data_IF_736152330314
#
_entry.id   IF_736152330314
#
_cell.length_a   1.000
_cell.length_b   1.000
_cell.length_c   1.000
_cell.angle_alpha   90.00
_cell.angle_beta   90.00
_cell.angle_gamma   90.00
#
_symmetry.space_group_name_H-M   'P 1'
#
loop_
_entity.id
_entity.type
_entity.pdbx_description
1 polymer ?
#
# COMPACT_ATOMS: atom_id res chain seq x y z
N UNK A 1 30.69 10.41 -11.12
CA UNK A 1 29.56 9.64 -12.19
C UNK A 1 30.61 8.79 -12.92
N UNK A 2 30.60 7.71 -12.99
CA UNK A 2 31.25 7.06 -14.34
C UNK A 2 30.15 7.01 -15.19
N UNK A 3 30.97 7.02 -16.42
CA UNK A 3 30.16 7.35 -17.87
C UNK A 3 28.72 5.84 -18.15
N UNK A 4 29.57 5.00 -17.86
CA UNK A 4 27.85 3.70 -17.79
C UNK A 4 27.36 4.02 -16.92
N UNK A 5 27.74 4.58 -15.96
CA UNK A 5 26.30 4.89 -15.10
C UNK A 5 25.31 5.92 -15.42
N UNK A 6 25.65 6.85 -16.40
CA UNK A 6 25.17 8.09 -16.91
C UNK A 6 24.32 7.16 -17.99
N UNK A 7 24.98 6.37 -19.03
CA UNK A 7 24.16 5.57 -20.47
C UNK A 7 23.60 4.72 -19.59
N UNK A 8 23.19 4.35 -18.77
CA UNK A 8 22.20 3.00 -18.21
C UNK A 8 21.10 3.98 -17.51
N UNK A 9 21.53 5.12 -17.12
CA UNK A 9 20.16 6.08 -16.56
C UNK A 9 19.42 6.35 -17.51
N UNK A 10 20.35 7.04 -18.75
CA UNK A 10 19.97 7.22 -20.32
C UNK A 10 18.47 6.59 -21.25
N UNK A 11 19.19 5.27 -21.24
CA UNK A 11 18.37 4.21 -21.38
C UNK A 11 17.52 3.62 -20.40
N UNK A 12 17.28 3.56 -19.62
CA UNK A 12 16.08 3.48 -18.51
C UNK A 12 15.40 4.80 -18.21
N UNK A 13 16.21 5.88 -18.74
CA UNK A 13 14.80 6.84 -18.93
C UNK A 13 13.94 6.84 -20.21
N UNK A 14 14.41 6.45 -21.35
CA UNK A 14 13.49 6.45 -22.61
C UNK A 14 12.84 5.13 -22.19
N UNK A 15 12.36 4.49 -21.39
CA UNK A 15 11.66 3.76 -21.46
C UNK A 15 10.36 4.15 -21.03
N UNK A 16 10.51 5.17 -20.56
CA UNK A 16 8.99 5.85 -19.88
C UNK A 16 8.94 6.82 -21.02
N UNK A 17 9.17 7.35 -22.00
CA UNK A 17 8.40 8.74 -22.64
C UNK A 17 7.52 8.05 -23.22
N UNK A 18 6.63 9.11 -23.57
CA UNK A 18 5.37 8.62 -24.82
C UNK A 18 5.40 8.35 -26.05
N UNK A 19 6.83 8.54 -26.45
CA UNK A 19 6.81 8.17 -27.92
C UNK A 19 8.48 7.80 -27.86
N UNK A 20 8.25 6.81 -29.09
CA UNK A 20 10.22 5.96 -29.11
C UNK A 20 10.76 6.74 -30.52
N UNK A 21 10.26 8.16 -30.80
CA UNK A 21 11.29 8.99 -31.35
C UNK A 21 11.84 10.02 -30.04
N UNK A 22 10.92 10.23 -29.82
CA UNK A 22 11.34 10.98 -27.54
C UNK A 22 12.17 10.39 -27.33
N UNK A 23 12.14 9.05 -27.14
CA UNK A 23 13.13 7.97 -26.65
C UNK A 23 14.64 8.00 -27.23
N UNK A 24 13.98 7.54 -28.42
CA UNK A 24 15.41 7.60 -29.34
C UNK A 24 16.19 9.08 -29.07
N UNK A 25 16.02 10.14 -29.47
CA UNK A 25 16.59 11.66 -28.92
C UNK A 25 17.32 11.33 -27.48
N UNK A 26 16.17 10.95 -26.61
CA UNK A 26 16.80 10.80 -25.25
C UNK A 26 18.03 10.02 -25.00
N UNK A 27 17.93 8.62 -25.01
CA UNK A 27 18.93 8.01 -25.43
C UNK A 27 20.15 7.72 -26.25
N UNK A 28 20.36 9.06 -27.17
CA UNK A 28 21.54 9.82 -27.53
C UNK A 28 22.37 8.61 -28.67
N UNK A 29 23.64 8.60 -28.81
CA UNK A 29 24.20 7.77 -29.42
C UNK A 29 24.27 6.04 -29.17
N UNK A 30 23.21 5.71 -28.23
CA UNK A 30 23.04 3.98 -28.19
C UNK A 30 21.74 3.78 -28.99
N UNK A 31 21.06 4.20 -29.37
CA UNK A 31 19.97 4.09 -29.95
C UNK A 31 20.02 4.83 -31.15
N UNK A 32 21.02 5.39 -31.76
CA UNK A 32 21.72 5.90 -32.95
C UNK A 32 22.85 5.13 -33.64
N UNK A 33 23.21 3.63 -32.47
CA UNK A 33 23.76 2.64 -33.24
C UNK A 33 23.10 1.82 -33.14
N UNK A 34 21.52 2.12 -32.86
CA UNK A 34 20.29 1.08 -32.91
C UNK A 34 20.20 0.41 -34.32
N UNK A 35 20.82 -0.68 -34.77
CA UNK A 35 20.14 -1.52 -36.05
C UNK A 35 18.29 -1.73 -35.88
N UNK A 36 17.78 -2.27 -36.65
CA UNK A 36 16.78 -2.67 -36.43
C UNK A 36 16.09 -3.51 -35.33
N UNK A 37 17.20 -4.35 -34.68
CA UNK A 37 16.78 -5.12 -33.49
C UNK A 37 16.74 -4.50 -31.97
N UNK A 38 17.58 -3.56 -32.09
CA UNK A 38 17.48 -2.83 -30.71
C UNK A 38 16.64 -1.74 -30.72
N UNK A 39 15.83 -0.98 -31.85
CA UNK A 39 14.49 -0.08 -31.81
C UNK A 39 13.28 -1.72 -31.78
N UNK A 40 13.52 -3.04 -32.49
CA UNK A 40 12.53 -3.73 -31.71
C UNK A 40 12.32 -4.29 -30.46
N UNK A 41 13.68 -4.69 -30.02
CA UNK A 41 14.32 -4.63 -28.61
C UNK A 41 13.79 -4.08 -27.65
N UNK A 42 13.52 -2.44 -27.87
CA UNK A 42 13.23 -1.23 -27.16
C UNK A 42 10.95 -1.68 -26.94
N UNK A 43 10.65 -1.40 -28.41
CA UNK A 43 9.27 -1.86 -28.41
C UNK A 43 9.08 -3.07 -27.67
N UNK A 44 9.69 -4.33 -27.71
CA UNK A 44 9.14 -4.85 -26.66
C UNK A 44 9.15 -5.12 -25.50
N UNK A 45 10.35 -4.75 -24.80
CA UNK A 45 10.53 -4.21 -23.83
C UNK A 45 9.28 -3.27 -23.36
N UNK A 46 9.28 -2.44 -23.62
CA UNK A 46 7.96 -1.30 -23.51
C UNK A 46 6.48 -2.21 -23.56
N UNK A 47 6.45 -3.15 -24.21
CA UNK A 47 5.17 -3.61 -24.34
C UNK A 47 5.05 -4.29 -23.46
N UNK A 48 6.34 -5.53 -23.08
CA UNK A 48 6.43 -6.25 -21.56
C UNK A 48 6.24 -5.10 -20.24
N UNK A 49 6.70 -4.19 -20.12
CA UNK A 49 6.51 -3.13 -19.34
C UNK A 49 4.86 -2.78 -18.94
N UNK A 50 4.18 -2.40 -19.90
CA UNK A 50 2.88 -2.82 -20.06
C UNK A 50 1.89 -3.53 -19.19
N UNK A 51 2.18 -4.63 -20.00
CA UNK A 51 1.24 -5.90 -20.11
C UNK A 51 1.92 -6.38 -18.24
N UNK A 52 3.21 -5.64 -17.65
CA UNK A 52 3.47 -6.07 -16.54
C UNK A 52 2.70 -5.25 -15.36
N UNK A 53 2.51 -3.94 -15.75
CA UNK A 53 1.76 -3.05 -15.07
C UNK A 53 0.28 -3.32 -15.17
N UNK A 54 -0.01 -3.84 -16.17
CA UNK A 54 -1.78 -4.23 -15.96
C UNK A 54 -2.29 -5.33 -15.48
N UNK A 55 -1.04 -6.58 -15.16
CA UNK A 55 -0.90 -7.61 -14.06
C UNK A 55 -0.67 -7.30 -12.80
N UNK A 56 0.17 -6.39 -12.85
CA UNK A 56 0.55 -6.09 -11.34
C UNK A 56 -0.45 -5.25 -10.58
N UNK A 57 -1.11 -4.43 -11.53
CA UNK A 57 -2.28 -3.87 -10.69
C UNK A 57 -4.11 -4.57 -10.62
N UNK A 58 -3.92 -5.22 -12.07
CA UNK A 58 -5.12 -6.14 -11.58
C UNK A 58 -5.09 -6.79 -10.58
N UNK A 59 -4.21 -7.72 -10.21
CA UNK A 59 -3.55 -8.63 -9.06
C UNK A 59 -3.91 -7.70 -7.27
N UNK A 60 -3.74 -6.39 -7.43
CA UNK A 60 -3.69 -5.60 -6.23
C UNK A 60 -5.36 -4.61 -5.97
N UNK A 61 -5.48 -4.67 -7.51
CA UNK A 61 -7.20 -3.71 -7.32
C UNK A 61 -8.11 -4.37 -8.22
N UNK A 62 -8.72 -5.79 -7.71
CA UNK A 62 -9.43 -6.50 -8.53
C UNK A 62 -10.82 -5.68 -8.17
N UNK A 63 -11.43 -4.80 -7.53
CA UNK A 63 -12.39 -4.48 -7.29
C UNK A 63 -12.70 -3.00 -8.49
N UNK A 64 -11.28 -2.24 -8.14
CA UNK A 64 -11.49 -1.08 -9.41
C UNK A 64 -11.35 -1.85 -10.62
N UNK A 65 -10.54 -3.08 -11.12
CA UNK A 65 -11.16 -3.83 -12.51
C UNK A 65 -12.04 -4.11 -12.63
N UNK A 66 -12.85 -4.72 -12.00
CA UNK A 66 -14.26 -5.42 -11.69
C UNK A 66 -15.29 -3.87 -12.23
N UNK A 67 -15.06 -2.52 -11.48
CA UNK A 67 -16.01 -1.39 -11.88
C UNK A 67 -15.57 -1.00 -13.42
N UNK A 68 -14.62 -0.97 -13.50
CA UNK A 68 -14.09 -0.24 -14.64
C UNK A 68 -13.97 -1.17 -15.97
N UNK A 69 -14.08 -2.40 -15.84
CA UNK A 69 -14.36 -3.55 -17.04
C UNK A 69 -12.49 -3.24 -17.57
N UNK A 70 -12.10 -4.10 -18.01
CA UNK A 70 -10.75 -4.59 -18.39
C UNK A 70 -10.22 -3.71 -19.61
N UNK A 71 -10.55 -3.13 -20.54
CA UNK A 71 -10.26 -1.74 -21.59
C UNK A 71 -9.83 -1.04 -20.89
N UNK A 72 -10.77 -0.19 -19.86
CA UNK A 72 -10.74 0.95 -19.38
C UNK A 72 -9.80 1.28 -17.85
N UNK A 73 -9.44 0.12 -17.61
CA UNK A 73 -8.71 -0.45 -16.42
C UNK A 73 -7.09 -0.70 -17.62
N UNK A 74 -6.89 -0.94 -18.14
CA UNK A 74 -5.52 -1.33 -19.23
C UNK A 74 -5.25 0.06 -19.54
N UNK A 75 -6.17 0.94 -19.94
CA UNK A 75 -6.24 2.58 -20.16
C UNK A 75 -5.13 3.30 -18.44
N UNK A 76 -5.83 3.20 -17.42
CA UNK A 76 -5.51 3.06 -16.40
C UNK A 76 -4.07 3.05 -15.92
N UNK A 77 -4.02 1.75 -15.99
CA UNK A 77 -2.65 1.49 -15.78
C UNK A 77 -1.54 1.87 -16.96
N UNK A 78 -2.10 1.66 -18.01
CA UNK A 78 -0.76 2.39 -18.88
C UNK A 78 -0.27 4.00 -18.26
N UNK A 79 -1.80 4.49 -18.29
CA UNK A 79 -1.15 6.05 -17.90
C UNK A 79 -0.33 6.09 -16.39
N UNK A 80 -0.80 4.86 -15.48
CA UNK A 80 -0.18 5.35 -14.75
C UNK A 80 1.46 4.91 -14.69
N UNK A 81 2.15 3.88 -15.39
CA UNK A 81 2.89 3.11 -15.67
C UNK A 81 4.10 4.78 -16.06
N UNK A 82 3.50 5.40 -17.19
CA UNK A 82 4.36 6.45 -17.78
C UNK A 82 3.97 7.52 -16.78
N UNK A 83 3.27 7.70 -16.03
CA UNK A 83 3.14 8.41 -15.06
C UNK A 83 4.25 8.73 -13.66
N UNK A 84 3.97 7.46 -13.40
CA UNK A 84 4.98 6.71 -12.29
C UNK A 84 5.54 5.44 -12.60
N UNK A 85 6.62 5.51 -13.07
CA UNK A 85 7.84 4.30 -13.46
C UNK A 85 8.12 3.77 -12.19
N UNK A 86 8.45 2.25 -12.00
CA UNK A 86 7.93 1.51 -10.81
C UNK A 86 10.12 1.71 -10.37
N UNK A 87 10.16 2.66 -9.16
CA UNK A 87 11.55 2.83 -8.59
C UNK A 87 12.57 1.69 -8.19
N UNK A 88 11.40 0.73 -8.06
CA UNK A 88 12.31 -0.51 -7.28
C UNK A 88 12.18 -1.74 -7.87
N UNK A 89 12.49 -3.01 -7.84
CA UNK A 89 12.79 -3.90 -8.66
C UNK A 89 10.87 -4.79 -8.39
N UNK A 90 10.73 -4.51 -7.07
CA UNK A 90 9.40 -5.48 -6.45
C UNK A 90 8.37 -4.55 -7.02
N UNK A 91 7.70 -5.15 -8.07
CA UNK A 91 6.43 -5.13 -8.73
C UNK A 91 4.93 -4.74 -8.35
N UNK A 92 5.06 -5.58 -7.26
CA UNK A 92 3.68 -5.62 -6.13
C UNK A 92 3.47 -4.62 -5.25
N UNK A 93 4.61 -3.86 -4.84
CA UNK A 93 4.58 -2.03 -3.84
C UNK A 93 4.46 -1.27 -5.21
N UNK A 94 4.50 -1.34 -6.26
CA UNK A 94 4.41 -0.21 -7.54
C UNK A 94 2.89 0.06 -6.97
N UNK A 95 1.86 -0.19 -6.89
CA UNK A 95 0.69 0.41 -7.07
C UNK A 95 0.30 1.52 -5.87
N UNK A 96 0.92 1.51 -5.30
CA UNK A 96 0.17 2.15 -4.11
C UNK A 96 -0.40 3.47 -4.16
N UNK A 97 -0.23 4.26 -5.65
CA UNK A 97 -0.40 5.55 -5.88
C UNK A 97 -1.37 5.75 -6.93
N UNK A 98 -2.03 4.33 -7.39
CA UNK A 98 -3.17 4.22 -8.04
C UNK A 98 -4.19 5.25 -7.45
N UNK A 99 -4.90 5.11 -6.49
CA UNK A 99 -5.68 5.97 -5.74
C UNK A 99 -5.65 7.77 -6.26
N UNK A 100 -4.19 8.04 -5.88
CA UNK A 100 -4.23 9.44 -5.96
C UNK A 100 -4.32 9.46 -7.56
N UNK A 101 -3.90 8.95 -8.45
CA UNK A 101 -4.16 8.78 -10.17
C UNK A 101 -5.41 8.66 -10.22
N UNK A 102 -6.38 7.97 -10.21
CA UNK A 102 -7.56 8.24 -10.45
C UNK A 102 -8.46 9.29 -9.59
N UNK A 103 -8.32 10.03 -8.65
CA UNK A 103 -8.25 11.51 -8.21
C UNK A 103 -7.81 12.24 -8.84
N UNK A 104 -6.78 12.28 -9.77
CA UNK A 104 -6.42 13.44 -10.93
C UNK A 104 -7.28 13.10 -12.15
N UNK A 105 -7.57 12.66 -12.29
CA UNK A 105 -8.69 12.61 -13.43
C UNK A 105 -9.95 12.78 -13.16
N UNK A 106 -10.52 14.49 -13.64
CA UNK A 106 -11.71 14.83 -13.10
C UNK A 106 -12.99 13.94 -13.61
N UNK A 107 -12.63 13.48 -14.87
CA UNK A 107 -14.11 12.71 -15.40
C UNK A 107 -14.46 11.76 -14.84
N UNK A 108 -13.07 10.37 -14.97
CA UNK A 108 -13.49 9.33 -14.04
C UNK A 108 -13.86 9.60 -12.57
N UNK A 109 -13.18 10.78 -11.74
CA UNK A 109 -13.89 11.11 -10.53
C UNK A 109 -15.40 11.63 -10.60
N UNK A 110 -15.56 12.40 -11.42
CA UNK A 110 -16.98 12.33 -11.55
C UNK A 110 -18.02 11.07 -12.37
N UNK A 111 -18.10 10.68 -13.30
CA UNK A 111 -18.25 8.88 -13.37
C UNK A 111 -18.18 8.10 -12.56
N UNK A 112 -17.33 8.04 -11.72
CA UNK A 112 -17.00 6.82 -10.46
C UNK A 112 -16.77 7.43 -9.33
N UNK A 113 -17.55 8.23 -8.40
CA UNK A 113 -16.96 9.23 -7.26
C UNK A 113 -16.17 8.39 -6.05
N UNK A 114 -16.20 6.62 -5.99
CA UNK A 114 -16.38 5.94 -4.80
C UNK A 114 -15.02 4.93 -5.11
N UNK A 115 -14.28 5.21 -7.22
CA UNK A 115 -13.63 4.42 -7.20
C UNK A 115 -12.04 4.65 -6.80
N UNK A 116 -11.94 5.90 -6.10
CA UNK A 116 -10.83 6.59 -5.44
C UNK A 116 -10.64 5.61 -3.54
N UNK A 117 -11.54 5.58 -3.51
CA UNK A 117 -11.75 4.71 -2.27
C UNK A 117 -12.03 3.43 -2.26
N UNK A 118 -12.49 3.04 -3.25
CA UNK A 118 -12.44 1.59 -3.51
C UNK A 118 -10.76 0.53 -3.82
N UNK A 119 -9.87 1.73 -4.41
CA UNK A 119 -8.68 1.93 -4.83
C UNK A 119 -7.91 1.49 -3.03
N UNK A 120 -8.09 2.21 -2.41
CA UNK A 120 -7.60 2.43 -1.31
C UNK A 120 -7.48 1.12 -0.49
N UNK A 121 -9.35 0.32 -0.91
CA UNK A 121 -9.26 -0.97 0.49
C UNK A 121 -8.60 -1.78 -0.15
N UNK A 122 -8.84 -2.03 -1.63
CA UNK A 122 -8.13 -2.98 -2.55
C UNK A 122 -6.45 -3.03 -2.65
N UNK A 123 -5.97 -1.38 -1.95
CA UNK A 123 -4.35 -1.30 -1.71
C UNK A 123 -3.90 -1.77 -0.44
N UNK A 124 -4.84 -1.35 0.76
CA UNK A 124 -5.04 -2.20 1.72
C UNK A 124 -4.89 -3.50 2.11
N UNK A 125 -6.09 -4.28 1.29
CA UNK A 125 -5.82 -5.83 1.42
C UNK A 125 -4.79 -6.88 0.38
N UNK A 126 -4.18 -5.87 -0.74
CA UNK A 126 -3.13 -6.59 -0.84
C UNK A 126 -2.05 -5.87 -0.15
N UNK A 127 -1.77 -5.25 0.49
CA UNK A 127 -0.85 -5.03 1.53
C UNK A 127 -1.04 -6.16 2.72
N UNK A 128 -1.97 -6.03 3.28
CA UNK A 128 -2.79 -7.48 4.55
C UNK A 128 -2.03 -8.65 3.75
N UNK A 129 -2.93 -8.57 2.50
CA UNK A 129 -2.18 -10.44 1.74
C UNK A 129 -0.63 -10.49 1.87
N UNK A 130 0.10 -9.93 1.62
CA UNK A 130 1.98 -9.54 1.22
C UNK A 130 2.32 -9.51 2.68
N UNK A 131 2.02 -8.59 3.57
CA UNK A 131 2.58 -8.69 4.88
C UNK A 131 3.54 -9.65 5.33
N UNK A 132 5.09 -9.43 6.34
CA UNK A 132 5.51 -10.29 6.90
C UNK A 132 4.43 -10.98 7.69
N UNK A 133 4.77 -12.28 8.14
CA UNK A 133 4.27 -13.33 9.37
C UNK A 133 4.27 -12.54 10.58
N UNK A 134 3.46 -12.42 11.72
CA UNK A 134 4.11 -12.29 13.00
C UNK A 134 3.44 -12.90 13.98
N UNK A 135 3.53 -13.74 14.70
CA UNK A 135 2.56 -14.51 15.48
C UNK A 135 1.93 -14.04 16.76
N UNK A 136 0.61 -14.52 16.76
CA UNK A 136 0.55 -14.17 18.29
C UNK A 136 0.40 -14.44 18.95
N UNK A 137 0.59 -13.51 20.35
CA UNK A 137 1.64 -13.74 21.88
C UNK A 137 0.43 -13.31 22.84
N UNK A 138 -0.50 -14.29 23.14
CA UNK A 138 -1.67 -13.96 23.96
C UNK A 138 -1.16 -13.69 25.75
N UNK A 139 -0.02 -14.69 25.49
CA UNK A 139 0.82 -14.34 27.12
C UNK A 139 1.17 -13.23 27.36
N UNK A 140 1.79 -12.50 26.61
CA UNK A 140 1.97 -11.24 26.81
C UNK A 140 0.20 -10.08 27.49
N UNK A 141 -0.24 -10.62 26.81
CA UNK A 141 -1.62 -9.35 27.42
C UNK A 141 -1.67 -9.28 29.25
N UNK A 142 -1.52 -10.63 29.92
CA UNK A 142 -1.14 -10.39 30.82
C UNK A 142 -0.18 -8.77 31.67
N UNK A 143 0.68 -8.26 30.39
CA UNK A 143 0.55 -6.82 31.12
C UNK A 143 -0.22 -5.74 31.31
N UNK A 144 -1.46 -6.29 30.72
CA UNK A 144 -2.58 -5.19 31.20
C UNK A 144 -2.86 -5.16 31.92
N UNK A 145 -2.85 -6.31 32.52
CA UNK A 145 -3.34 -6.49 34.32
C UNK A 145 -1.95 -5.89 35.00
N UNK A 146 -0.76 -6.62 34.80
CA UNK A 146 0.56 -6.47 35.40
C UNK A 146 0.99 -4.52 35.62
N UNK A 147 0.77 -3.84 34.06
CA UNK A 147 1.22 -2.72 34.26
C UNK A 147 -0.13 -0.99 34.04
N UNK A 148 0.56 0.13 34.26
CA UNK A 148 -0.53 0.74 34.22
C UNK A 148 -0.48 1.34 32.34
N UNK A 149 -2.10 1.24 31.82
CA UNK A 149 -1.63 1.76 30.80
C UNK A 149 -1.36 2.78 30.08
N UNK A 150 -0.16 3.66 30.71
CA UNK A 150 0.75 4.38 30.14
C UNK A 150 2.10 3.94 29.51
N UNK A 151 2.18 2.77 30.22
CA UNK A 151 3.41 1.97 30.01
C UNK A 151 3.08 0.77 29.30
N UNK A 152 1.76 0.75 28.73
CA UNK A 152 1.91 -0.52 27.73
C UNK A 152 0.64 -0.21 26.41
N UNK A 153 1.39 -1.06 25.34
CA UNK A 153 0.55 -0.46 24.22
C UNK A 153 0.14 -1.72 23.55
N UNK A 154 -0.84 -1.92 22.60
CA UNK A 154 -1.33 -3.30 21.92
C UNK A 154 -0.33 -3.03 20.36
N UNK A 155 0.15 -4.20 19.60
CA UNK A 155 0.25 -4.59 18.89
C UNK A 155 -0.81 -5.22 17.95
N UNK A 156 -1.52 -4.53 16.71
CA UNK A 156 -2.02 -4.25 15.81
C UNK A 156 -1.62 -5.31 15.07
N UNK A 157 -2.06 -6.75 13.87
CA UNK A 157 -1.64 -7.56 12.95
C UNK A 157 -0.87 -6.37 11.70
N UNK A 158 0.18 -6.99 11.20
CA UNK A 158 1.01 -6.28 9.99
C UNK A 158 0.17 -6.06 9.33
N UNK A 159 0.22 -4.70 8.75
CA UNK A 159 -0.38 -4.31 7.58
C UNK A 159 -1.87 -3.54 8.09
N UNK A 160 -2.27 -4.12 9.16
CA UNK A 160 -3.56 -3.16 9.45
C UNK A 160 -3.70 -1.34 9.06
N UNK A 161 -4.62 -1.74 8.70
CA UNK A 161 -4.81 -0.13 7.96
C UNK A 161 -6.90 0.37 8.31
N UNK A 162 -6.89 1.35 8.53
CA UNK A 162 -7.67 2.15 8.77
C UNK A 162 -8.38 2.91 6.95
N UNK A 163 -9.14 2.85 6.16
CA UNK A 163 -9.18 3.58 4.98
C UNK A 163 -11.05 4.01 5.37
N UNK A 164 -11.18 4.92 5.39
CA UNK A 164 -12.22 5.79 6.06
C UNK A 164 -13.34 5.47 6.87
N UNK A 165 -14.42 4.81 6.37
CA UNK A 165 -15.05 4.31 7.60
C UNK A 165 -14.88 2.21 8.05
N UNK A 166 -13.55 1.89 6.96
CA UNK A 166 -13.00 0.89 6.76
C UNK A 166 -12.06 -0.15 7.45
N UNK A 167 -12.11 -0.64 8.47
CA UNK A 167 -11.04 -1.84 9.20
C UNK A 167 -10.41 -2.83 8.17
N UNK A 168 -9.43 -2.51 7.96
CA UNK A 168 -8.34 -4.09 6.84
C UNK A 168 -7.66 -4.38 7.29
N UNK A 169 -7.04 -5.99 7.52
CA UNK A 169 -6.61 -6.15 8.46
C UNK A 169 -6.14 -7.52 7.78
N UNK A 170 -5.38 -8.68 8.57
CA UNK A 170 -5.22 -10.61 8.00
C UNK A 170 -5.42 -11.09 9.30
N UNK A 171 -6.09 -11.92 9.06
CA UNK A 171 -6.61 -13.39 10.07
C UNK A 171 -5.47 -14.44 9.59
N UNK A 172 -4.61 -14.65 10.06
CA UNK A 172 -3.56 -15.45 9.50
C UNK A 172 -2.73 -15.47 8.24
N UNK A 173 -3.26 -16.04 6.95
CA UNK A 173 -3.32 -15.91 5.84
C UNK A 173 -4.09 -14.79 4.83
N UNK A 174 -5.21 -14.71 5.70
CA UNK A 174 -6.90 -14.50 4.54
C UNK A 174 -6.50 -13.13 4.78
N UNK A 175 -6.86 -11.85 4.08
CA UNK A 175 -7.11 -10.09 4.39
C UNK A 175 -8.37 -10.26 4.36
N UNK A 176 -8.74 -9.73 5.52
CA UNK A 176 -10.46 -9.23 5.73
C UNK A 176 -10.45 -8.09 5.89
N UNK A 177 -11.47 -7.35 5.70
CA UNK A 177 -11.77 -6.27 6.00
C UNK A 177 -13.64 -6.02 6.70
N UNK A 178 -13.72 -4.91 7.44
CA UNK A 178 -14.72 -4.87 7.71
C UNK A 178 -15.21 -3.53 7.93
N UNK A 179 -16.58 -2.89 8.00
CA UNK A 179 -16.71 -1.38 8.54
C UNK A 179 -16.65 -1.71 10.22
N UNK A 180 -16.11 0.12 10.43
CA UNK A 180 -15.62 0.04 11.62
C UNK A 180 -16.61 0.02 13.10
N UNK A 181 -16.59 -0.10 13.92
CA UNK A 181 -17.31 -0.38 15.14
C UNK A 181 -17.45 1.39 15.82
N UNK A 182 -18.50 1.57 16.30
CA UNK A 182 -18.67 3.00 16.86
C UNK A 182 -17.74 3.31 17.85
N UNK A 183 -16.56 4.54 17.76
CA UNK A 183 -16.14 5.10 18.63
C UNK A 183 -14.07 3.94 18.39
N UNK A 184 -13.88 2.99 17.64
CA UNK A 184 -13.38 2.38 17.56
C UNK A 184 -12.17 2.82 16.27
N UNK A 185 -12.31 4.05 15.93
CA UNK A 185 -11.65 4.54 14.33
C UNK A 185 -10.10 5.44 15.61
N UNK A 186 -10.60 6.13 16.28
CA UNK A 186 -9.86 6.52 17.17
C UNK A 186 -8.67 6.21 17.91
N UNK A 187 -9.56 4.54 18.81
CA UNK A 187 -8.56 3.76 19.23
C UNK A 187 -7.63 3.26 18.38
N UNK A 188 -8.11 2.45 17.11
CA UNK A 188 -6.77 2.03 16.29
C UNK A 188 -5.82 2.94 15.80
N UNK A 189 -6.42 4.19 15.66
CA UNK A 189 -5.19 4.97 14.95
C UNK A 189 -4.48 5.14 16.24
N UNK A 190 -4.63 5.51 17.22
CA UNK A 190 -3.57 5.70 18.16
C UNK A 190 -3.13 4.65 18.47
N UNK A 191 -3.88 3.21 18.17
CA UNK A 191 -2.55 1.91 18.81
C UNK A 191 -1.91 1.80 17.39
N UNK A 192 -2.02 2.06 16.08
CA UNK A 192 -1.25 2.14 14.90
C UNK A 192 0.18 2.77 15.00
N UNK A 193 -0.36 4.18 15.33
CA UNK A 193 0.44 5.21 15.66
C UNK A 193 1.56 5.21 16.95
N UNK A 194 1.29 3.28 17.61
CA UNK A 194 2.45 3.16 18.61
C UNK A 194 2.09 3.79 20.19
N UNK A 195 0.85 4.38 20.37
CA UNK A 195 0.82 5.97 21.56
C UNK A 195 0.65 4.85 22.64
N UNK A 196 0.61 5.28 23.62
CA UNK A 196 0.23 4.57 25.24
C UNK A 196 -1.27 4.13 25.14
N UNK A 197 -1.74 2.55 25.65
CA UNK A 197 -3.16 2.18 25.88
C UNK A 197 -3.43 3.55 26.28
N UNK A 198 -3.52 4.11 27.92
CA UNK A 198 -3.88 5.25 28.28
C UNK A 198 -4.55 6.42 27.38
N UNK A 199 -3.67 7.17 26.64
CA UNK A 199 -3.92 8.11 25.14
C UNK A 199 -5.15 7.45 24.15
N UNK A 200 -4.97 6.23 24.30
CA UNK A 200 -5.78 5.46 22.90
C UNK A 200 -7.06 5.43 23.55
N UNK A 201 -7.33 5.24 24.85
CA UNK A 201 -8.52 5.00 25.26
C UNK A 201 -9.13 6.21 25.45
N UNK A 202 -8.33 7.35 25.78
CA UNK A 202 -9.01 8.69 26.35
C UNK A 202 -9.22 9.32 24.84
N UNK A 203 -8.80 8.61 23.95
CA UNK A 203 -9.35 9.33 21.96
C UNK A 203 -10.46 8.41 22.38
N UNK A 204 -11.36 7.63 22.69
CA UNK A 204 -12.53 6.46 22.19
C UNK A 204 -13.19 6.50 23.40
N UNK A 205 -13.44 7.36 24.31
CA UNK A 205 -14.18 7.14 25.91
C UNK A 205 -14.93 6.27 25.28
N UNK A 206 -16.29 6.44 24.19
CA UNK A 206 -17.65 5.69 23.97
C UNK A 206 -17.32 4.34 24.11
N UNK A 207 -15.64 3.22 23.85
CA UNK A 207 -15.76 2.00 23.54
C UNK A 207 -15.53 0.92 24.76
N UNK A 208 -16.34 0.12 24.58
CA UNK A 208 -16.36 -0.88 25.42
C UNK A 208 -15.31 -1.82 25.47
N UNK A 209 -13.99 -1.01 25.74
CA UNK A 209 -12.74 -1.35 25.96
C UNK A 209 -12.70 -3.13 26.03
N UNK A 210 -13.31 -3.76 26.70
CA UNK A 210 -13.13 -4.75 27.21
C UNK A 210 -13.84 -6.24 26.16
N UNK A 211 -14.49 -5.65 25.31
CA UNK A 211 -15.69 -6.51 24.58
C UNK A 211 -15.10 -6.40 23.31
N UNK A 212 -14.54 -4.74 22.71
CA UNK A 212 -13.56 -4.78 21.89
C UNK A 212 -12.38 -5.47 21.65
N UNK A 213 -11.59 -5.77 22.87
CA UNK A 213 -10.16 -6.30 22.68
C UNK A 213 -10.34 -8.00 22.85
N UNK A 214 -11.35 -8.44 23.89
CA UNK A 214 -11.83 -9.66 23.12
C UNK A 214 -12.25 -10.21 21.91
N UNK A 215 -13.05 -9.87 20.88
CA UNK A 215 -13.11 -9.51 19.48
C UNK A 215 -11.85 -9.41 18.44
N UNK A 216 -11.02 -8.45 19.01
CA UNK A 216 -10.13 -8.10 18.46
C UNK A 216 -9.11 -9.53 18.57
N UNK A 217 -8.75 -9.87 19.77
CA UNK A 217 -8.16 -11.46 19.79
C UNK A 217 -8.27 -12.26 19.14
N UNK A 218 -9.32 -12.59 19.19
CA UNK A 218 -10.36 -13.76 18.25
C UNK A 218 -10.25 -13.44 16.81
N UNK A 219 -10.31 -12.42 16.19
CA UNK A 219 -10.11 -12.13 14.98
C UNK A 219 -8.56 -11.88 14.40
N UNK A 220 -7.71 -12.03 15.58
CA UNK A 220 -6.42 -12.17 15.48
C UNK A 220 -5.76 -10.22 14.67
N UNK A 221 -6.71 -9.32 15.14
CA UNK A 221 -6.49 -8.46 15.09
C UNK A 221 -5.40 -7.65 15.81
N UNK A 222 -5.50 -8.18 17.06
CA UNK A 222 -4.41 -7.62 18.27
C UNK A 222 -3.77 -9.28 17.90
N UNK A 223 -2.15 -8.91 18.16
CA UNK A 223 -1.67 -9.86 18.46
C UNK A 223 -0.55 -10.19 19.89
N UNK A 224 -0.73 -8.76 19.88
CA UNK A 224 -0.01 -8.57 21.66
C UNK A 224 0.10 -7.51 21.95
N UNK A 225 0.29 -7.81 23.18
CA UNK A 225 0.74 -5.95 24.08
C UNK A 225 2.38 -5.56 24.17
N UNK A 226 2.80 -4.78 24.24
CA UNK A 226 3.93 -4.50 24.62
C UNK A 226 4.11 -3.32 25.69
N UNK A 227 5.51 -3.49 26.38
CA UNK A 227 5.78 -2.12 26.71
C UNK A 227 6.12 -1.23 25.99
N UNK A 228 5.82 0.05 26.66
CA UNK A 228 6.25 1.33 25.77
C UNK A 228 7.68 1.20 27.12
N UNK A 229 8.99 2.02 26.22
CA UNK A 229 9.91 2.23 27.06
C UNK A 229 9.79 3.57 27.01
N UNK A 230 9.71 4.32 27.85
CA UNK A 230 10.32 5.89 28.04
C UNK A 230 11.15 5.89 28.40
N UNK A 231 11.62 6.99 26.81
CA UNK A 231 13.27 7.48 26.99
C UNK A 231 13.13 8.62 28.12
N UNK A 232 13.57 7.74 29.26
CA UNK A 232 13.77 8.32 30.87
C UNK A 232 15.27 9.54 29.92
N UNK A 233 14.77 10.69 30.35
CA UNK A 233 15.46 11.94 29.90
C UNK A 233 16.56 11.85 30.83
N UNK A 234 17.70 11.43 30.09
CA UNK A 234 19.12 11.58 30.60
C UNK A 234 19.25 13.27 31.61
N UNK A 235 19.43 12.53 32.69
CA UNK A 235 19.87 13.39 34.15
C UNK A 235 20.78 14.61 33.79
#
# INVERSE_FOLDING_TARGET
MNALAAQQRALLRSLWLPGIETAALLAGPQLARADGKSVRGLRAYRANGRALASRALAAAYPTVLHVLGEENFDGLARTHWLRRPPAQGDIARWGARLAQHIESIPQLVADEPQLAHLARVDWALHCAATAANDAQQLPTLQLLVNLPPDRVTLRLAPATALVGDTLVWRQGFRPVSRPLAQGEAELVAALLARQPLASALDAAPGIDFASWLASAVEQQLVLRACRIRTLEKPS
#
